data_IF_139186159101
#
_entry.id   IF_139186159101
#
_cell.length_a   1.000
_cell.length_b   1.000
_cell.length_c   1.000
_cell.angle_alpha   90.00
_cell.angle_beta   90.00
_cell.angle_gamma   90.00
#
_symmetry.space_group_name_H-M   'P 1'
#
loop_
_entity.id
_entity.type
_entity.pdbx_description
1 polymer ?
#
# COMPACT_ATOMS: atom_id res chain seq x y z
N UNK A 1 1.12 10.25 -16.84
CA UNK A 1 1.41 10.68 -15.20
C UNK A 1 0.86 9.39 -14.30
N UNK A 2 2.04 9.41 -13.77
CA UNK A 2 2.31 8.26 -13.04
C UNK A 2 1.37 8.20 -11.37
N UNK A 3 0.66 7.32 -11.24
CA UNK A 3 -0.17 6.93 -10.44
C UNK A 3 0.14 6.48 -9.23
N UNK A 4 2.02 6.58 -9.12
CA UNK A 4 2.69 6.17 -7.78
C UNK A 4 3.94 7.30 -8.10
N UNK A 5 3.96 8.00 -7.25
CA UNK A 5 5.22 8.88 -7.81
C UNK A 5 6.55 8.62 -6.85
N UNK A 6 7.35 9.11 -6.64
CA UNK A 6 8.76 9.06 -5.92
C UNK A 6 8.50 8.79 -4.28
N UNK A 7 7.97 9.27 -3.84
CA UNK A 7 6.92 9.04 -2.31
C UNK A 7 6.55 7.59 -2.00
N UNK A 8 5.76 7.54 -3.23
CA UNK A 8 4.69 6.10 -3.13
C UNK A 8 5.77 5.24 -3.09
N UNK A 9 6.72 5.01 -4.66
CA UNK A 9 7.78 4.34 -5.02
C UNK A 9 8.79 3.98 -3.57
N UNK A 10 9.18 4.84 -3.01
CA UNK A 10 10.20 5.22 -1.85
C UNK A 10 9.86 4.15 -0.57
N UNK A 11 8.52 4.68 -0.35
CA UNK A 11 7.41 4.11 0.44
C UNK A 11 7.82 2.30 0.47
N UNK A 12 7.41 2.53 -1.19
CA UNK A 12 7.47 0.88 -0.85
C UNK A 12 8.64 0.01 -1.00
N UNK A 13 9.79 0.36 -1.65
CA UNK A 13 10.99 -0.04 -1.69
C UNK A 13 11.76 -0.41 -0.15
N UNK A 14 11.40 0.49 0.89
CA UNK A 14 12.01 0.60 2.52
C UNK A 14 11.10 -0.17 3.01
N UNK A 15 9.52 -0.79 2.96
CA UNK A 15 8.97 -1.42 3.72
C UNK A 15 8.58 -2.90 2.97
N UNK A 16 8.89 -3.01 1.56
CA UNK A 16 8.37 -4.10 1.09
C UNK A 16 8.39 -5.67 1.88
N UNK A 17 9.52 -5.38 2.17
CA UNK A 17 9.51 -6.83 3.34
C UNK A 17 8.98 -7.02 4.65
N UNK A 18 7.50 -6.08 4.72
CA UNK A 18 6.52 -6.24 6.03
C UNK A 18 5.46 -7.05 4.84
N UNK A 19 5.60 -7.25 4.01
CA UNK A 19 4.39 -7.65 3.13
C UNK A 19 5.09 -9.23 2.28
N UNK A 20 6.85 -9.07 1.89
CA UNK A 20 7.00 -9.92 1.18
C UNK A 20 8.42 -10.42 2.06
N UNK A 21 8.48 -12.20 2.08
CA UNK A 21 9.76 -12.67 2.66
C UNK A 21 10.87 -12.24 1.77
N UNK A 22 11.15 -11.71 0.50
CA UNK A 22 12.19 -11.18 -0.19
C UNK A 22 12.12 -10.08 -1.04
N UNK A 23 12.97 -9.48 -1.35
CA UNK A 23 12.47 -7.53 -2.00
C UNK A 23 12.02 -8.50 -3.68
N UNK A 24 11.29 -7.76 -3.60
CA UNK A 24 10.46 -7.74 -5.40
C UNK A 24 10.81 -6.60 -6.35
N UNK A 25 11.37 -5.56 -5.53
CA UNK A 25 11.85 -4.09 -6.26
C UNK A 25 12.93 -3.76 -5.94
N UNK A 26 14.70 -3.29 -7.05
CA UNK A 26 15.19 -2.86 -6.22
C UNK A 26 15.31 -1.37 -6.71
N UNK A 27 14.50 -1.04 -7.29
CA UNK A 27 14.84 0.56 -8.15
C UNK A 27 13.36 0.68 -8.29
N UNK A 28 12.69 2.48 -8.48
CA UNK A 28 11.96 3.05 -8.93
C UNK A 28 11.15 2.29 -10.06
N UNK A 29 11.99 2.07 -10.77
CA UNK A 29 11.40 1.65 -12.21
C UNK A 29 10.42 0.19 -11.96
N UNK A 30 11.36 -0.87 -11.02
CA UNK A 30 10.67 -2.03 -10.99
C UNK A 30 9.97 -2.20 -10.16
N UNK A 31 9.78 -1.09 -8.88
CA UNK A 31 8.40 -0.57 -7.96
C UNK A 31 7.22 -0.44 -8.91
N UNK A 32 7.53 0.34 -9.55
CA UNK A 32 6.36 0.91 -10.43
C UNK A 32 6.01 -0.08 -11.08
N UNK A 33 6.41 -0.93 -11.82
CA UNK A 33 5.52 -2.12 -12.76
C UNK A 33 5.33 -3.18 -11.84
N UNK A 34 6.16 -3.31 -10.60
CA UNK A 34 5.23 -4.16 -10.01
C UNK A 34 3.94 -3.83 -9.30
N UNK A 35 4.15 -2.64 -9.07
CA UNK A 35 2.55 -2.16 -8.48
C UNK A 35 1.24 -1.99 -9.32
N UNK A 36 2.05 -1.49 -10.42
CA UNK A 36 1.16 -1.82 -11.72
C UNK A 36 0.41 -3.50 -12.32
N UNK A 37 1.41 -3.90 -11.89
CA UNK A 37 0.82 -5.42 -12.24
C UNK A 37 0.11 -6.01 -11.18
N UNK A 38 0.28 -5.76 -9.78
CA UNK A 38 -0.82 -6.04 -8.68
C UNK A 38 -1.74 -5.67 -8.34
N UNK A 39 -2.05 -4.04 -9.51
CA UNK A 39 -3.18 -3.29 -9.07
C UNK A 39 -2.73 -2.83 -7.91
N UNK A 40 -1.93 -2.00 -7.29
CA UNK A 40 -1.71 -1.68 -5.79
C UNK A 40 -2.72 -0.11 -6.26
N UNK A 41 -3.16 0.39 -5.23
CA UNK A 41 -3.80 1.96 -5.67
C UNK A 41 -3.51 2.63 -4.31
N UNK A 42 -3.08 3.79 -4.38
CA UNK A 42 -3.15 4.73 -3.48
C UNK A 42 -4.21 5.34 -3.15
N UNK A 43 -4.37 5.73 -1.34
CA UNK A 43 -5.78 6.31 -1.26
C UNK A 43 -5.42 7.63 -0.37
N UNK A 44 -6.07 8.39 0.30
CA UNK A 44 -5.60 9.51 0.89
C UNK A 44 -6.29 10.17 1.95
N UNK A 45 -6.79 8.82 2.97
CA UNK A 45 -7.24 8.96 4.33
C UNK A 45 -6.91 7.42 4.63
N UNK A 46 -7.17 7.67 5.92
CA UNK A 46 -7.41 6.37 7.04
C UNK A 46 -8.69 5.76 6.36
N UNK A 47 -9.51 6.66 5.96
CA UNK A 47 -11.67 6.63 5.48
C UNK A 47 -11.39 5.43 4.86
N UNK A 48 -10.13 6.13 3.52
CA UNK A 48 -10.04 5.38 2.22
C UNK A 48 -9.43 4.03 2.62
N UNK A 49 -8.94 3.91 3.22
CA UNK A 49 -8.17 2.33 3.55
C UNK A 49 -9.33 1.41 3.84
N UNK A 50 -10.02 1.98 4.44
CA UNK A 50 -11.26 1.10 5.51
C UNK A 50 -11.87 0.72 4.62
N UNK A 51 -12.22 2.13 3.55
CA UNK A 51 -13.06 1.45 2.18
C UNK A 51 -12.91 0.50 1.47
N UNK A 52 -11.96 0.67 0.72
CA UNK A 52 -11.40 -0.41 -0.02
C UNK A 52 -10.97 -1.62 -0.01
N UNK A 53 -10.86 -1.73 1.49
CA UNK A 53 -10.98 -2.93 2.23
C UNK A 53 -12.03 -3.59 1.86
N UNK A 54 -13.58 -2.68 2.89
CA UNK A 54 -14.70 -3.34 2.73
C UNK A 54 -15.77 -3.27 1.57
N UNK A 55 -14.89 -2.84 0.35
CA UNK A 55 -15.24 -2.74 -1.12
C UNK A 55 -14.85 -4.16 -1.88
N UNK A 56 -13.96 -4.70 -1.31
CA UNK A 56 -12.81 -6.10 -1.48
C UNK A 56 -13.31 -7.36 -0.87
N UNK A 57 -14.69 -6.66 0.31
CA UNK A 57 -14.82 -7.83 1.07
C UNK A 57 -14.27 -8.06 1.61
N UNK A 58 -13.02 -7.44 2.23
CA UNK A 58 -12.35 -8.25 3.76
C UNK A 58 -13.28 -7.51 4.65
N UNK A 59 -12.99 -9.03 5.72
CA UNK A 59 -13.61 -8.73 7.03
C UNK A 59 -12.20 -8.09 8.17
N UNK A 60 -12.73 -6.98 8.41
CA UNK A 60 -11.76 -5.91 9.27
C UNK A 60 -11.79 -6.65 10.63
N UNK A 61 -12.87 -7.52 11.25
CA UNK A 61 -12.98 -7.71 12.39
C UNK A 61 -13.38 -6.64 13.58
N UNK A 62 -13.65 -5.49 13.12
CA UNK A 62 -14.31 -4.39 13.42
C UNK A 62 -12.89 -3.40 13.65
N UNK A 63 -11.96 -3.55 12.77
CA UNK A 63 -10.56 -2.46 13.31
C UNK A 63 -11.19 -1.70 12.72
N UNK A 64 -10.63 0.03 13.46
CA UNK A 64 -11.03 1.15 12.14
C UNK A 64 -9.88 1.97 12.90
N UNK A 65 -9.39 2.71 12.32
CA UNK A 65 -8.47 4.06 12.16
C UNK A 65 -7.24 3.61 12.07
N UNK A 66 -6.34 4.19 13.14
CA UNK A 66 -4.84 3.11 13.10
C UNK A 66 -4.65 2.06 13.41
N UNK A 67 -5.38 0.77 13.40
CA UNK A 67 -5.95 -0.84 13.34
C UNK A 67 -5.21 -0.79 11.99
N UNK A 68 -6.12 -0.45 11.31
CA UNK A 68 -6.22 -0.93 9.71
C UNK A 68 -4.80 -0.42 9.04
N UNK A 69 -3.80 0.06 9.42
CA UNK A 69 -2.77 0.83 9.07
C UNK A 69 -1.67 -0.39 9.59
N UNK A 70 -2.25 -1.39 10.40
CA UNK A 70 -1.12 -2.32 10.86
C UNK A 70 -1.22 -3.68 10.06
N UNK A 71 -2.38 -3.56 9.11
CA UNK A 71 -2.20 -4.22 8.01
C UNK A 71 -1.04 -4.63 7.17
N UNK A 72 -0.28 -6.10 6.88
CA UNK A 72 0.72 -5.87 6.18
C UNK A 72 0.78 -4.96 4.49
N UNK A 73 -0.69 -5.26 4.49
CA UNK A 73 -0.64 -4.65 2.77
C UNK A 73 -0.86 -3.30 2.66
N UNK A 74 -0.89 -2.52 3.97
CA UNK A 74 -0.79 -0.60 4.49
C UNK A 74 0.22 -0.34 4.64
N UNK A 75 0.66 0.42 3.20
CA UNK A 75 2.02 1.14 3.57
C UNK A 75 1.56 2.79 4.04
N UNK A 76 2.25 2.94 4.95
CA UNK A 76 2.13 4.42 5.24
C UNK A 76 3.05 5.11 4.72
N UNK A 77 2.37 6.13 3.53
CA UNK A 77 3.65 6.72 3.05
C UNK A 77 4.29 8.20 3.69
N UNK A 78 3.34 8.48 4.74
CA UNK A 78 3.93 9.77 5.72
C UNK A 78 3.73 11.23 5.32
N UNK A 79 2.71 11.27 4.32
CA UNK A 79 2.11 12.63 3.49
C UNK A 79 0.67 12.62 3.81
N UNK A 80 0.61 11.93 4.73
CA UNK A 80 -1.29 11.40 5.01
C UNK A 80 -1.84 10.73 3.87
N UNK A 81 -0.97 10.19 3.02
CA UNK A 81 -1.22 8.88 1.63
C UNK A 81 -1.22 7.76 2.32
N UNK A 82 -1.85 6.78 1.93
CA UNK A 82 -1.52 4.72 2.14
C UNK A 82 -1.81 4.44 0.44
N UNK A 83 -0.25 3.57 0.94
CA UNK A 83 -0.67 2.66 -0.66
C UNK A 83 -0.70 1.54 -0.11
N UNK A 84 -2.16 0.76 -0.82
CA UNK A 84 -2.52 -0.92 -0.40
C UNK A 84 -1.73 -1.53 -1.83
N UNK A 85 -1.32 -2.68 -0.87
CA UNK A 85 -0.52 -3.51 -2.30
C UNK A 85 -1.18 -5.07 -1.57
N UNK A 86 -2.35 -5.85 -2.64
CA UNK A 86 -3.00 -6.81 -2.39
C UNK A 86 -1.96 -7.58 -2.62
N UNK A 87 -0.70 -8.82 -1.48
CA UNK A 87 0.30 -9.67 -2.40
C UNK A 87 -0.28 -11.23 -2.20
#
# INVERSE_FOLDING_TARGET
MHEFDDAVLECFLKNQLQLFPEKVAESFEEAEGFLEDVMAVVVNSIDEVVEFFEEEGVDLNGASGEEVLEIEEVFDIGDGRYLIVEG
#
